data_IF_252259628306
#
_entry.id   IF_252259628306
#
_cell.length_a   1.000
_cell.length_b   1.000
_cell.length_c   1.000
_cell.angle_alpha   90.00
_cell.angle_beta   90.00
_cell.angle_gamma   90.00
#
_symmetry.space_group_name_H-M   'P 1'
#
loop_
_entity.id
_entity.type
_entity.pdbx_description
1 polymer ?
#
# COMPACT_ATOMS: atom_id res chain seq x y z
N UNK A 1 17.27 -3.87 0.91
CA UNK A 1 17.18 -4.20 -0.43
C UNK A 1 17.27 -3.15 -1.41
N UNK A 2 17.61 -3.41 -2.47
CA UNK A 2 18.09 -2.98 -3.46
C UNK A 2 19.56 -2.88 -4.01
N UNK A 3 20.24 -1.87 -2.60
CA UNK A 3 21.79 -1.94 -3.21
C UNK A 3 22.74 -3.50 -2.66
N UNK A 4 21.50 -4.35 -1.97
CA UNK A 4 22.23 -5.86 -1.37
C UNK A 4 23.39 -5.35 -0.60
N UNK A 5 23.36 -4.57 0.65
CA UNK A 5 24.75 -4.00 1.61
C UNK A 5 23.74 -3.85 3.07
N UNK A 6 24.62 -4.41 3.63
CA UNK A 6 24.58 -4.47 5.59
C UNK A 6 24.72 -2.96 5.15
N UNK A 7 23.51 -2.36 6.25
CA UNK A 7 24.47 -0.33 6.94
C UNK A 7 23.70 -0.46 8.51
N UNK A 8 24.17 0.60 8.89
CA UNK A 8 23.82 0.60 10.53
C UNK A 8 23.93 1.86 10.39
N UNK A 9 23.01 1.89 11.55
CA UNK A 9 22.47 3.49 12.32
C UNK A 9 22.49 3.20 14.09
N UNK A 10 22.58 4.03 14.78
CA UNK A 10 22.98 4.31 16.09
C UNK A 10 21.74 3.65 16.87
N UNK A 11 20.51 4.17 16.16
CA UNK A 11 19.41 3.95 16.54
C UNK A 11 18.29 4.01 15.68
N UNK A 12 17.32 2.87 15.87
CA UNK A 12 16.04 2.67 14.73
C UNK A 12 15.21 4.09 14.32
N UNK A 13 15.42 5.48 15.47
CA UNK A 13 14.46 6.80 15.24
C UNK A 13 15.83 7.23 13.82
N UNK A 14 16.73 7.21 13.79
CA UNK A 14 17.94 7.75 12.61
C UNK A 14 17.47 7.48 11.32
N UNK A 15 17.20 6.10 11.51
CA UNK A 15 16.79 5.62 9.96
C UNK A 15 14.73 5.93 9.74
N UNK A 16 14.32 6.76 10.52
CA UNK A 16 12.95 6.51 10.31
C UNK A 16 12.75 8.37 10.27
N UNK A 17 13.71 9.18 10.71
CA UNK A 17 13.48 10.58 10.95
C UNK A 17 12.76 11.67 9.82
N UNK A 18 13.22 10.74 8.53
CA UNK A 18 12.26 11.72 7.91
C UNK A 18 11.23 11.22 6.31
N UNK A 19 10.06 11.93 6.64
CA UNK A 19 9.14 10.93 6.05
C UNK A 19 8.27 11.63 4.92
N UNK A 20 8.59 10.86 3.95
CA UNK A 20 7.70 11.73 2.67
C UNK A 20 5.92 11.24 2.34
N UNK A 21 5.24 12.21 2.19
CA UNK A 21 3.65 11.97 2.00
C UNK A 21 3.45 11.36 0.55
N UNK A 22 2.82 10.75 -0.24
CA UNK A 22 2.62 10.56 -1.67
C UNK A 22 0.93 10.65 -1.34
N UNK A 23 0.70 10.96 -2.09
CA UNK A 23 -1.22 11.44 -2.53
C UNK A 23 -1.41 10.82 -3.52
N UNK A 24 -2.30 9.47 -3.43
CA UNK A 24 -3.45 9.19 -4.52
C UNK A 24 -3.95 10.27 -5.50
N UNK A 25 -3.72 10.38 -6.69
CA UNK A 25 -4.77 10.68 -7.67
C UNK A 25 -4.77 10.25 -8.98
N UNK A 26 -6.12 10.09 -9.55
CA UNK A 26 -6.74 9.32 -10.80
C UNK A 26 -7.18 10.01 -11.76
N UNK A 27 -6.90 9.99 -13.29
CA UNK A 27 -7.73 11.01 -13.82
C UNK A 27 -9.19 9.53 -14.44
N UNK A 28 -9.00 8.63 -14.05
CA UNK A 28 -9.92 7.24 -14.13
C UNK A 28 -9.73 6.61 -13.29
N UNK A 29 -10.58 5.53 -13.00
CA UNK A 29 -11.16 4.54 -11.81
C UNK A 29 -9.72 3.52 -11.62
N UNK A 30 -8.75 3.34 -11.27
CA UNK A 30 -7.53 2.70 -11.62
C UNK A 30 -7.72 1.72 -11.12
N UNK A 31 -8.68 0.68 -11.35
CA UNK A 31 -8.67 -0.79 -11.28
C UNK A 31 -7.49 -1.86 -11.66
N UNK A 32 -6.19 -1.17 -11.98
CA UNK A 32 -5.36 -2.44 -12.75
C UNK A 32 -3.93 -1.85 -12.84
N UNK A 33 -2.95 -2.80 -12.78
CA UNK A 33 -1.80 -1.95 -13.18
C UNK A 33 -1.34 -0.96 -14.38
N UNK A 34 -1.84 -1.57 -15.63
CA UNK A 34 -1.91 -0.70 -16.82
C UNK A 34 -2.98 0.05 -17.41
N UNK A 35 -3.85 0.29 -16.19
CA UNK A 35 -4.51 1.59 -15.78
C UNK A 35 -4.86 2.32 -14.65
N UNK A 36 -3.20 2.16 -13.54
CA UNK A 36 -2.84 2.81 -12.61
C UNK A 36 -3.29 4.49 -12.39
N UNK A 37 -3.29 4.66 -11.11
CA UNK A 37 -3.83 5.81 -10.79
C UNK A 37 -1.86 6.63 -10.62
N UNK A 38 -2.21 7.58 -9.91
CA UNK A 38 -0.69 8.24 -9.63
C UNK A 38 -0.43 8.50 -8.04
N UNK A 39 0.70 8.55 -7.68
CA UNK A 39 1.40 8.94 -6.83
C UNK A 39 2.17 9.95 -6.64
N UNK A 40 1.82 10.83 -6.24
CA UNK A 40 2.14 12.23 -6.15
C UNK A 40 2.89 13.07 -4.94
N UNK A 41 3.80 14.07 -4.82
CA UNK A 41 4.04 15.09 -3.94
C UNK A 41 2.98 16.05 -2.72
N UNK A 42 1.75 15.84 -4.53
CA UNK A 42 0.63 17.27 -3.80
C UNK A 42 -0.56 16.41 -4.27
N UNK A 43 -1.50 16.97 -3.45
CA UNK A 43 -2.62 16.05 -3.21
C UNK A 43 -3.27 16.40 -4.77
N UNK A 44 -4.01 15.59 -5.46
CA UNK A 44 -4.81 15.57 -6.61
C UNK A 44 -6.08 16.85 -6.49
N UNK A 45 -6.28 16.88 -7.52
CA UNK A 45 -7.19 18.45 -7.96
C UNK A 45 -8.66 17.68 -7.14
N UNK A 46 -9.85 17.90 -7.51
CA UNK A 46 -10.94 17.64 -7.57
C UNK A 46 -11.25 16.33 -8.10
N UNK A 47 -10.41 15.09 -7.93
CA UNK A 47 -10.91 14.06 -8.33
C UNK A 47 -12.22 13.76 -7.76
N UNK A 48 -12.88 12.65 -8.94
CA UNK A 48 -13.77 11.88 -7.87
C UNK A 48 -13.43 10.69 -7.21
N UNK A 49 -14.47 10.10 -6.41
CA UNK A 49 -13.79 8.75 -5.61
C UNK A 49 -13.60 7.42 -6.94
N UNK A 50 -12.22 7.14 -6.37
CA UNK A 50 -12.41 5.71 -7.26
C UNK A 50 -13.35 4.89 -6.33
N UNK A 51 -13.60 3.62 -7.04
CA UNK A 51 -14.22 2.46 -6.86
C UNK A 51 -14.12 1.05 -7.12
N UNK A 52 -14.01 -0.06 -6.27
CA UNK A 52 -13.93 -1.22 -6.72
C UNK A 52 -15.26 -2.22 -5.95
N UNK A 53 -15.18 -3.10 -6.83
CA UNK A 53 -16.35 -4.25 -6.33
C UNK A 53 -15.44 -5.32 -5.28
N UNK A 54 -16.15 -5.27 -4.08
CA UNK A 54 -15.61 -6.63 -3.09
C UNK A 54 -17.01 -7.65 -3.44
N UNK A 55 -16.88 -8.67 -3.83
CA UNK A 55 -17.51 -9.98 -3.87
C UNK A 55 -17.15 -10.90 -3.03
N UNK A 56 -18.06 -11.03 -2.06
CA UNK A 56 -17.55 -11.82 -1.22
C UNK A 56 -17.53 -13.72 -1.33
N UNK A 57 -18.39 -14.14 -2.34
CA UNK A 57 -18.25 -15.03 -3.13
C UNK A 57 -17.47 -15.32 -4.06
N UNK A 58 -16.65 -14.27 -4.55
CA UNK A 58 -15.90 -14.28 -5.22
C UNK A 58 -14.30 -14.59 -4.77
N UNK A 59 -14.11 -16.23 -5.12
CA UNK A 59 -13.02 -16.72 -4.51
C UNK A 59 -11.87 -16.06 -5.13
N UNK A 60 -11.53 -15.52 -6.51
CA UNK A 60 -10.25 -15.37 -6.71
C UNK A 60 -9.34 -14.98 -6.14
N UNK A 61 -9.47 -13.86 -5.18
CA UNK A 61 -8.45 -13.49 -4.21
C UNK A 61 -8.02 -14.42 -3.52
N UNK A 62 -8.59 -15.27 -2.63
CA UNK A 62 -8.76 -16.71 -2.03
C UNK A 62 -7.43 -17.34 -2.77
N UNK A 63 -7.78 -17.93 -4.05
CA UNK A 63 -7.27 -18.65 -5.08
C UNK A 63 -6.13 -18.27 -4.99
N UNK A 64 -5.93 -17.14 -6.13
CA UNK A 64 -4.50 -16.27 -5.46
C UNK A 64 -3.66 -16.40 -4.62
N UNK A 65 -4.25 -15.85 -3.55
CA UNK A 65 -3.64 -16.46 -2.14
C UNK A 65 -3.02 -17.72 -1.97
N UNK A 66 -3.42 -18.78 -2.37
CA UNK A 66 -3.15 -20.21 -2.57
C UNK A 66 -2.38 -20.37 -3.29
N UNK A 67 -1.92 -19.49 -4.47
CA UNK A 67 -1.12 -20.14 -5.43
C UNK A 67 0.15 -19.17 -5.58
N UNK A 68 0.19 -18.87 -4.64
CA UNK A 68 1.54 -18.14 -3.96
C UNK A 68 2.57 -18.83 -3.76
N UNK A 69 3.85 -18.87 -4.31
CA UNK A 69 4.81 -19.69 -4.02
C UNK A 69 6.15 -18.94 -3.12
N UNK A 70 6.97 -20.19 -2.73
CA UNK A 70 8.06 -19.08 -2.34
C UNK A 70 8.65 -18.42 -2.96
N UNK A 71 8.67 -17.70 -4.03
CA UNK A 71 8.81 -16.53 -5.17
C UNK A 71 8.32 -15.47 -5.26
N UNK A 72 7.17 -15.40 -4.04
CA UNK A 72 6.47 -14.14 -3.70
C UNK A 72 6.71 -12.96 -4.12
N UNK A 73 8.16 -12.66 -3.48
CA UNK A 73 8.76 -11.65 -3.97
C UNK A 73 8.59 -10.64 -4.80
N UNK A 74 9.14 -11.58 -6.15
CA UNK A 74 9.23 -11.13 -7.50
C UNK A 74 8.20 -11.65 -8.40
N UNK A 75 7.08 -12.68 -7.70
CA UNK A 75 5.77 -12.91 -8.54
C UNK A 75 4.72 -11.60 -8.41
N UNK A 76 4.59 -11.74 -10.10
CA UNK A 76 3.77 -10.18 -9.93
C UNK A 76 2.62 -11.05 -10.26
N UNK A 77 1.58 -12.19 -10.29
CA UNK A 77 0.68 -12.51 -11.00
C UNK A 77 -0.67 -12.09 -10.02
N UNK A 78 -0.30 -11.36 -8.53
CA UNK A 78 -1.03 -10.40 -7.61
C UNK A 78 -1.26 -9.16 -8.12
N UNK A 79 -0.29 -8.59 -9.05
CA UNK A 79 -0.22 -7.35 -9.15
C UNK A 79 -0.77 -7.27 -10.66
N UNK A 80 -0.78 -8.33 -11.58
CA UNK A 80 -1.27 -8.16 -13.20
C UNK A 80 -2.88 -9.07 -12.96
N UNK A 81 -3.24 -10.43 -12.82
CA UNK A 81 -4.18 -10.51 -12.54
C UNK A 81 -5.56 -9.51 -11.97
N UNK A 82 -6.55 -9.97 -13.14
CA UNK A 82 -7.91 -9.22 -12.75
C UNK A 82 -8.59 -9.98 -11.99
N UNK A 83 -8.08 -11.27 -11.81
CA UNK A 83 -8.93 -12.37 -10.55
C UNK A 83 -8.98 -11.51 -9.06
N UNK A 84 -9.08 -10.26 -8.60
CA UNK A 84 -8.91 -9.88 -7.38
C UNK A 84 -8.95 -8.06 -8.07
N UNK A 85 -10.27 -8.03 -7.90
CA UNK A 85 -10.81 -6.15 -7.67
C UNK A 85 -9.87 -5.53 -7.02
N UNK A 86 -8.58 -4.55 -7.47
CA UNK A 86 -8.10 -3.90 -6.67
C UNK A 86 -7.81 -1.92 -7.40
N UNK A 87 -7.10 -1.28 -6.58
CA UNK A 87 -7.11 0.03 -7.18
C UNK A 87 -5.34 -0.06 -7.05
N UNK A 88 -4.85 0.30 -8.24
CA UNK A 88 -3.60 0.12 -8.56
C UNK A 88 -2.80 1.96 -8.69
N UNK A 89 -2.01 2.32 -7.65
CA UNK A 89 -1.71 3.47 -7.35
C UNK A 89 0.15 3.49 -7.60
N UNK A 90 0.65 4.07 -8.28
CA UNK A 90 2.46 4.20 -9.32
C UNK A 90 2.47 5.95 -8.82
N UNK A 91 3.56 5.92 -8.56
CA UNK A 91 4.43 7.14 -8.51
C UNK A 91 5.33 6.85 -9.84
N UNK A 92 5.49 8.41 -10.54
CA UNK A 92 6.89 8.85 -11.06
C UNK A 92 7.71 7.88 -11.16
N UNK A 93 8.95 7.23 -12.02
CA UNK A 93 10.04 7.02 -11.63
C UNK A 93 10.83 7.63 -10.71
N UNK A 94 11.68 7.11 -10.27
CA UNK A 94 12.64 7.58 -9.26
C UNK A 94 13.36 8.25 -10.03
N UNK A 95 14.27 9.80 -10.17
CA UNK A 95 15.20 10.24 -10.80
C UNK A 95 16.66 10.26 -10.34
N UNK A 96 16.53 9.71 -9.00
CA UNK A 96 18.06 8.88 -8.67
C UNK A 96 17.18 7.32 -7.79
N UNK A 97 18.72 6.98 -7.16
CA UNK A 97 18.50 5.82 -6.47
C UNK A 97 18.40 6.61 -4.46
N UNK A 98 16.58 6.03 -4.57
CA UNK A 98 16.09 6.65 -3.58
C UNK A 98 15.45 5.37 -2.38
N UNK A 99 16.27 5.31 -1.04
CA UNK A 99 16.24 4.88 -0.06
C UNK A 99 15.17 4.94 0.60
N UNK A 100 14.06 3.94 0.60
CA UNK A 100 13.31 4.14 1.45
C UNK A 100 13.38 3.07 2.91
N UNK A 101 13.85 2.95 3.93
CA UNK A 101 13.80 2.41 4.92
C UNK A 101 12.79 3.12 6.35
N UNK A 102 12.16 2.21 6.61
CA UNK A 102 11.51 2.52 8.16
C UNK A 102 9.80 1.99 7.94
N UNK A 103 8.92 2.60 8.49
CA UNK A 103 7.75 1.94 8.59
C UNK A 103 6.44 2.74 7.28
N UNK A 104 5.97 2.13 6.37
CA UNK A 104 4.58 2.80 5.47
C UNK A 104 3.78 3.00 6.80
N UNK A 105 3.16 4.04 6.02
CA UNK A 105 1.77 4.26 6.91
C UNK A 105 0.76 4.83 5.43
N UNK A 106 -0.45 4.24 5.72
CA UNK A 106 -1.37 4.49 4.74
C UNK A 106 -2.81 4.87 5.43
N UNK A 107 -2.93 6.20 4.91
CA UNK A 107 -4.39 7.07 5.31
C UNK A 107 -5.41 7.22 4.08
N UNK A 108 -6.44 7.19 4.36
CA UNK A 108 -7.24 7.12 3.55
C UNK A 108 -8.62 7.37 3.76
N UNK A 109 -9.32 8.27 3.41
CA UNK A 109 -11.38 8.47 3.62
C UNK A 109 -11.66 7.45 2.18
N UNK A 110 -12.54 6.58 3.33
CA UNK A 110 -12.99 4.99 1.89
C UNK A 110 -14.41 5.26 3.07
N UNK A 111 -15.47 5.35 1.84
CA UNK A 111 -16.65 5.10 2.17
C UNK A 111 -17.26 3.17 1.57
N UNK A 112 -17.90 2.69 2.78
CA UNK A 112 -18.22 1.23 2.28
C UNK A 112 -19.68 1.40 2.20
N UNK A 113 -20.60 0.26 1.46
CA UNK A 113 -21.80 0.34 1.64
C UNK A 113 -22.31 -1.16 1.81
N UNK A 114 -21.46 -1.87 2.56
CA UNK A 114 -21.53 -2.86 3.50
C UNK A 114 -21.38 -2.86 5.08
N UNK A 115 -21.83 -2.86 5.85
CA UNK A 115 -21.86 -2.89 7.24
C UNK A 115 -19.98 -3.18 8.12
N UNK A 116 -19.32 -4.08 7.09
CA UNK A 116 -18.27 -3.84 7.46
C UNK A 116 -17.25 -4.98 6.37
N UNK A 117 -16.25 -4.20 6.21
CA UNK A 117 -15.08 -5.08 5.08
C UNK A 117 -13.80 -5.15 5.82
N UNK A 118 -13.10 -6.08 5.33
CA UNK A 118 -11.66 -6.20 5.05
C UNK A 118 -10.71 -5.32 4.24
N UNK A 119 -9.45 -4.42 4.58
CA UNK A 119 -9.08 -3.65 3.27
C UNK A 119 -7.40 -4.62 3.43
N UNK A 120 -7.01 -4.70 2.46
CA UNK A 120 -5.59 -5.02 2.30
C UNK A 120 -5.01 -3.75 1.18
N UNK A 121 -3.68 -3.75 2.08
CA UNK A 121 -3.02 -2.86 0.92
C UNK A 121 -1.31 -3.41 1.05
N UNK A 122 -1.15 -3.35 -0.49
CA UNK A 122 0.62 -3.59 -0.86
C UNK A 122 1.01 -2.85 -0.85
N UNK A 123 2.59 -2.73 -0.67
CA UNK A 123 3.23 -1.79 -1.58
C UNK A 123 4.56 -2.90 -2.25
N UNK A 124 4.89 -2.24 -3.26
CA UNK A 124 5.57 -3.00 -4.27
C UNK A 124 6.70 -1.68 -4.91
N UNK A 125 8.08 -2.00 -4.83
CA UNK A 125 9.07 -1.75 -5.49
C UNK A 125 9.00 -2.02 -7.46
N UNK A 126 9.14 -1.31 -7.93
CA UNK A 126 8.83 -1.56 -9.33
C UNK A 126 10.22 -0.90 -10.25
N UNK A 127 11.10 -2.30 -10.48
CA UNK A 127 12.17 -2.19 -11.00
C UNK A 127 12.45 -1.57 -12.86
N UNK A 128 13.32 -0.80 -13.03
CA UNK A 128 13.17 -0.39 -14.16
C UNK A 128 12.62 -0.85 -15.97
N UNK A 129 12.93 -2.83 -15.69
CA UNK A 129 12.81 -3.61 -16.59
C UNK A 129 11.25 -4.61 -16.22
N UNK A 130 10.62 -3.75 -15.20
CA UNK A 130 9.29 -4.32 -15.04
C UNK A 130 9.05 -5.16 -13.93
N UNK A 131 10.16 -5.49 -13.20
CA UNK A 131 10.25 -6.34 -12.12
C UNK A 131 9.43 -5.93 -11.38
N UNK A 132 8.45 -6.80 -10.74
CA UNK A 132 7.64 -5.96 -9.51
C UNK A 132 8.14 -6.97 -8.39
N UNK A 133 8.70 -5.89 -7.30
CA UNK A 133 9.32 -6.75 -5.93
C UNK A 133 8.28 -6.28 -4.68
N UNK A 134 7.64 -7.10 -4.34
CA UNK A 134 6.66 -6.98 -3.17
C UNK A 134 7.91 -6.69 -1.74
N UNK A 135 7.40 -5.43 -1.21
CA UNK A 135 7.78 -4.77 -0.10
C UNK A 135 7.31 -4.88 1.24
N UNK A 136 5.88 -5.15 1.20
CA UNK A 136 5.05 -5.20 2.63
C UNK A 136 3.69 -5.17 2.15
N UNK A 137 2.67 -5.89 3.44
CA UNK A 137 1.46 -5.52 3.16
C UNK A 137 1.03 -5.07 4.78
N UNK A 138 -0.43 -4.52 4.51
CA UNK A 138 -0.94 -4.74 5.97
C UNK A 138 -2.90 -4.89 5.72
N UNK A 139 -3.01 -5.24 6.36
CA UNK A 139 -4.53 -5.84 6.79
C UNK A 139 -5.15 -4.87 7.97
N UNK A 140 -6.21 -4.82 7.16
CA UNK A 140 -7.31 -3.77 8.52
C UNK A 140 -8.72 -3.99 7.79
N UNK A 141 -9.13 -4.29 9.20
CA UNK A 141 -10.85 -4.89 9.57
C UNK A 141 -11.57 -3.29 9.59
N UNK A 142 -12.68 -2.79 8.69
CA UNK A 142 -13.61 -1.31 9.17
C UNK A 142 -13.64 -0.97 10.34
N UNK A 143 -14.30 -2.25 11.20
CA UNK A 143 -14.95 -2.57 12.27
C UNK A 143 -13.56 -1.77 13.30
N UNK A 144 -12.34 -2.57 13.31
CA UNK A 144 -11.58 -2.67 14.17
C UNK A 144 -10.55 -1.27 13.56
N UNK A 145 -11.44 -0.45 12.74
CA UNK A 145 -10.72 1.36 13.61
C UNK A 145 -10.81 1.48 14.74
N UNK A 146 -11.96 1.68 15.25
CA UNK A 146 -12.16 2.36 15.99
C UNK A 146 -11.36 1.88 17.88
N UNK A 147 -11.11 0.68 17.27
CA UNK A 147 -10.24 0.22 18.35
C UNK A 147 -8.83 0.43 18.35
N UNK A 148 -8.44 0.52 17.18
CA UNK A 148 -6.86 1.31 17.23
C UNK A 148 -6.45 2.67 17.18
N UNK A 149 -7.73 3.51 16.47
CA UNK A 149 -7.66 5.01 17.07
C UNK A 149 -7.66 4.73 18.46
N UNK A 150 -8.40 4.43 19.59
CA UNK A 150 -8.17 4.52 20.65
C UNK A 150 -6.97 4.16 21.57
N UNK A 151 -6.42 2.79 20.74
CA UNK A 151 -5.08 2.12 21.41
C UNK A 151 -4.18 3.48 20.90
N UNK A 152 -4.12 4.20 19.89
CA UNK A 152 -2.70 4.65 19.34
C UNK A 152 -2.79 6.10 20.33
N UNK A 153 -3.95 6.48 20.35
CA UNK A 153 -4.06 7.72 21.51
C UNK A 153 -3.44 7.59 22.84
N UNK A 154 -3.86 6.35 23.14
CA UNK A 154 -3.21 5.93 24.55
C UNK A 154 -2.00 5.65 24.43
N UNK A 155 -1.25 5.52 23.51
CA UNK A 155 -0.04 5.28 23.25
C UNK A 155 0.86 6.64 22.64
N UNK A 156 0.05 7.76 22.27
CA UNK A 156 0.48 9.09 22.59
C UNK A 156 0.62 9.62 23.79
N UNK A 157 -0.64 9.35 24.02
CA UNK A 157 -0.45 10.35 25.92
C UNK A 157 0.21 9.13 26.75
N UNK A 158 0.80 8.13 26.53
CA UNK A 158 1.95 8.07 27.74
C UNK A 158 3.24 8.43 26.71
N UNK A 159 3.65 8.68 25.87
CA UNK A 159 4.64 9.51 24.98
C UNK A 159 5.17 11.00 26.03
N UNK A 160 3.56 11.79 26.48
CA UNK A 160 3.76 13.15 27.14
C UNK A 160 3.62 13.56 28.21
N UNK A 161 4.63 12.35 29.11
CA UNK A 161 4.72 12.31 30.40
C UNK A 161 6.06 12.13 30.92
#
# INVERSE_FOLDING_TARGET
>A
MGADKWRYADTLGAVTARHDVLYPGSGENPVRAYRAGTLGPKPAGKDEPDHYVHDARDLGALLLELSQTQSHLVDQTALLTDTANKLVYQSAPFEKDTEVSGVFKFAAWIAIDQPDTDFLVSIHDIAPDGTSIFLTHTRMRALSRRAADREADRYQGAAAL
#
